data_IF_237458333480
#
_entry.id   IF_237458333480
#
_cell.length_a   1.000
_cell.length_b   1.000
_cell.length_c   1.000
_cell.angle_alpha   90.00
_cell.angle_beta   90.00
_cell.angle_gamma   90.00
#
_symmetry.space_group_name_H-M   'P 1'
#
loop_
_entity.id
_entity.type
_entity.pdbx_description
1 polymer ?
#
# COMPACT_ATOMS: atom_id res chain seq x y z
N UNK A 1 13.69 4.33 -5.54
CA UNK A 1 12.43 3.31 -5.82
C UNK A 1 12.65 2.88 -6.92
N UNK A 2 12.42 1.26 -7.42
CA UNK A 2 12.56 0.78 -8.63
C UNK A 2 11.72 0.81 -9.55
N UNK A 3 12.00 1.49 -10.82
CA UNK A 3 11.32 1.94 -11.76
C UNK A 3 11.19 0.37 -12.67
N UNK A 4 12.51 -0.43 -13.03
CA UNK A 4 12.78 -1.43 -13.85
C UNK A 4 13.43 -2.65 -12.86
N UNK A 5 13.43 -3.76 -13.15
CA UNK A 5 15.14 -4.50 -13.69
C UNK A 5 15.02 -4.93 -11.97
N UNK A 6 16.20 -4.88 -11.97
CA UNK A 6 17.19 -4.86 -10.48
C UNK A 6 16.35 -5.71 -9.72
N UNK A 7 16.50 -6.95 -10.12
CA UNK A 7 16.25 -8.16 -9.50
C UNK A 7 17.09 -9.17 -8.91
N UNK A 8 17.27 -9.28 -7.51
CA UNK A 8 18.26 -9.73 -6.54
C UNK A 8 18.40 -11.29 -6.49
N UNK A 9 19.17 -12.31 -6.56
CA UNK A 9 18.94 -13.40 -6.70
C UNK A 9 20.42 -13.53 -6.38
N UNK A 10 20.57 -15.07 -5.42
CA UNK A 10 21.45 -15.88 -4.60
C UNK A 10 22.33 -16.06 -5.87
N UNK A 11 23.47 -16.71 -5.57
CA UNK A 11 24.10 -17.07 -6.58
C UNK A 11 25.54 -18.39 -5.98
N UNK A 12 26.13 -18.95 -7.05
CA UNK A 12 26.75 -19.98 -6.04
C UNK A 12 27.87 -19.25 -5.40
N UNK A 13 28.66 -18.18 -5.69
CA UNK A 13 29.60 -17.88 -4.62
C UNK A 13 28.92 -17.16 -3.77
N UNK A 14 29.58 -16.37 -2.72
CA UNK A 14 29.44 -15.61 -1.91
C UNK A 14 28.85 -14.15 -2.13
N UNK A 15 28.14 -14.09 -3.20
CA UNK A 15 27.54 -12.59 -3.83
C UNK A 15 26.04 -12.84 -3.93
N UNK A 16 25.18 -11.84 -4.26
CA UNK A 16 23.94 -11.64 -4.98
C UNK A 16 24.07 -11.16 -6.37
N UNK A 17 23.11 -11.70 -7.08
CA UNK A 17 23.37 -10.97 -8.51
C UNK A 17 22.47 -10.04 -8.68
N UNK A 18 22.47 -9.20 -8.88
CA UNK A 18 21.23 -7.86 -9.72
C UNK A 18 21.25 -7.81 -11.06
N UNK A 19 20.36 -8.31 -11.71
CA UNK A 19 20.00 -7.80 -12.89
C UNK A 19 19.92 -6.53 -13.34
N UNK A 20 20.07 -5.98 -14.51
CA UNK A 20 19.88 -4.81 -15.02
C UNK A 20 19.02 -4.03 -14.60
N UNK A 21 18.54 -2.83 -14.84
CA UNK A 21 17.90 -2.26 -14.54
C UNK A 21 17.61 -0.93 -13.90
N UNK A 22 16.64 0.08 -13.55
CA UNK A 22 16.54 1.56 -12.90
C UNK A 22 16.03 1.74 -11.85
N UNK A 23 16.65 2.40 -10.81
CA UNK A 23 15.97 2.82 -9.56
C UNK A 23 16.22 4.78 -9.69
N UNK A 24 15.01 5.02 -8.62
CA UNK A 24 15.18 6.73 -8.30
C UNK A 24 16.00 6.68 -6.87
N UNK A 25 17.13 7.18 -6.76
CA UNK A 25 17.92 7.03 -5.45
C UNK A 25 17.72 8.84 -5.27
N UNK A 26 17.99 9.27 -3.63
CA UNK A 26 17.76 10.52 -3.57
C UNK A 26 18.44 10.57 -2.05
N UNK A 27 19.54 11.51 -2.07
CA UNK A 27 20.57 11.89 -0.62
C UNK A 27 19.77 12.06 -0.10
N UNK A 28 18.15 12.89 0.11
CA UNK A 28 17.54 13.55 0.78
C UNK A 28 16.55 14.62 0.20
N UNK A 29 15.65 14.95 0.66
CA UNK A 29 15.02 16.17 0.22
C UNK A 29 15.62 17.24 -0.28
N UNK A 30 16.81 17.67 0.31
CA UNK A 30 17.81 19.09 -0.32
C UNK A 30 18.39 18.71 -1.76
N UNK A 31 18.65 17.37 -1.97
CA UNK A 31 20.13 16.83 -2.68
C UNK A 31 18.52 16.27 -4.52
N UNK A 32 17.43 16.64 -4.48
CA UNK A 32 16.96 15.88 -5.09
C UNK A 32 16.79 14.21 -5.24
N UNK A 33 16.50 13.90 -6.76
CA UNK A 33 16.44 12.86 -6.96
C UNK A 33 17.25 12.41 -8.61
N UNK A 34 17.58 11.46 -8.45
CA UNK A 34 18.86 10.62 -9.66
C UNK A 34 18.33 9.18 -10.04
N UNK A 35 18.02 9.09 -11.48
CA UNK A 35 17.72 7.94 -12.10
C UNK A 35 19.15 7.16 -12.45
N UNK A 36 19.08 6.30 -11.24
CA UNK A 36 20.43 5.06 -11.34
C UNK A 36 19.92 4.39 -12.27
N UNK A 37 20.52 3.97 -13.39
CA UNK A 37 20.76 2.73 -14.33
C UNK A 37 21.90 1.85 -13.81
N UNK A 38 21.48 0.62 -13.73
CA UNK A 38 23.02 -0.31 -13.62
C UNK A 38 22.57 -1.45 -14.20
N UNK A 39 23.61 -1.90 -15.05
CA UNK A 39 24.39 -2.40 -15.95
C UNK A 39 23.66 -4.08 -15.31
N UNK A 40 23.69 -4.38 -14.57
CA UNK A 40 23.94 -6.04 -13.79
C UNK A 40 24.79 -6.68 -13.29
N UNK A 41 24.91 -7.15 -12.01
CA UNK A 41 26.48 -7.72 -11.49
C UNK A 41 26.53 -8.15 -10.51
N UNK A 42 27.13 -8.73 -10.14
CA UNK A 42 27.35 -9.58 -8.65
C UNK A 42 27.47 -7.92 -7.62
N UNK A 43 26.94 -8.37 -6.54
CA UNK A 43 26.92 -8.04 -5.41
C UNK A 43 28.84 -7.52 -4.81
N UNK A 44 29.44 -6.56 -4.04
CA UNK A 44 30.54 -6.95 -3.20
C UNK A 44 30.11 -8.23 -2.55
N UNK A 45 31.45 -9.17 -2.44
CA UNK A 45 31.39 -10.11 -1.42
C UNK A 45 31.40 -10.13 -0.27
N UNK A 46 30.00 -10.81 0.09
CA UNK A 46 29.29 -11.40 1.41
C UNK A 46 30.00 -12.31 2.12
N UNK A 47 30.05 -12.18 3.83
CA UNK A 47 30.75 -13.07 4.42
C UNK A 47 29.71 -14.53 4.34
N UNK A 48 30.32 -15.74 4.31
CA UNK A 48 29.67 -17.22 5.06
C UNK A 48 28.63 -17.07 5.83
N UNK A 49 27.39 -17.78 6.25
CA UNK A 49 27.16 -17.72 7.40
C UNK A 49 27.21 -19.44 7.31
N UNK A 50 28.09 -19.58 8.28
CA UNK A 50 28.81 -20.56 9.12
C UNK A 50 28.05 -21.11 10.25
N UNK A 51 27.18 -20.14 10.93
CA UNK A 51 26.76 -20.39 12.36
C UNK A 51 25.25 -20.84 12.11
N UNK A 52 24.60 -21.73 13.48
CA UNK A 52 23.56 -22.39 13.11
C UNK A 52 22.37 -21.31 12.75
N UNK A 53 22.49 -20.26 13.08
CA UNK A 53 21.17 -19.37 12.66
C UNK A 53 21.10 -18.84 11.15
N UNK A 54 20.01 -18.58 11.04
CA UNK A 54 19.75 -17.81 9.60
C UNK A 54 20.35 -16.10 10.18
N UNK A 55 20.77 -15.73 9.01
CA UNK A 55 20.62 -14.03 8.73
C UNK A 55 19.50 -13.81 7.48
N UNK A 56 19.27 -11.63 7.84
CA UNK A 56 19.21 -11.17 6.71
C UNK A 56 19.89 -9.96 6.28
N UNK A 57 20.50 -10.03 5.19
CA UNK A 57 21.19 -9.42 4.52
C UNK A 57 20.39 -8.34 3.36
N UNK A 58 20.68 -7.02 3.73
CA UNK A 58 19.87 -5.91 2.74
C UNK A 58 20.91 -5.68 1.52
N UNK A 59 20.36 -5.49 0.30
CA UNK A 59 21.09 -5.53 -0.81
C UNK A 59 19.64 -4.04 -1.29
N UNK A 60 20.85 -3.38 -1.65
CA UNK A 60 20.41 -1.67 -2.15
C UNK A 60 21.77 -1.16 -3.16
N UNK A 61 20.54 -0.46 -4.11
CA UNK A 61 21.49 0.67 -5.01
C UNK A 61 21.77 2.21 -4.48
N UNK A 62 22.40 2.75 -5.47
CA UNK A 62 22.92 3.87 -4.74
C UNK A 62 23.21 4.91 -5.82
N UNK A 63 23.77 5.95 -6.13
CA UNK A 63 24.71 6.70 -6.83
C UNK A 63 25.22 7.51 -6.38
N UNK A 64 26.35 7.70 -6.31
CA UNK A 64 27.22 8.41 -5.89
C UNK A 64 27.23 9.65 -6.68
N UNK A 65 27.84 10.90 -6.12
CA UNK A 65 28.37 12.02 -6.65
C UNK A 65 29.26 12.42 -5.81
N UNK A 66 30.40 12.82 -6.87
CA UNK A 66 31.59 13.50 -6.56
C UNK A 66 31.72 14.89 -5.78
N UNK A 67 30.43 16.00 -6.53
CA UNK A 67 30.24 17.10 -6.02
C UNK A 67 30.16 17.03 -4.94
N UNK A 68 29.30 15.83 -3.95
CA UNK A 68 28.65 15.94 -2.68
C UNK A 68 29.83 15.15 -2.04
N UNK A 69 30.97 14.70 -2.14
CA UNK A 69 32.50 13.90 -1.64
C UNK A 69 32.45 12.51 -2.03
N UNK A 70 31.46 12.10 -2.65
CA UNK A 70 31.86 10.76 -2.91
C UNK A 70 33.20 10.46 -3.89
N UNK A 71 33.48 8.89 -3.65
CA UNK A 71 34.52 8.63 -4.07
C UNK A 71 34.61 8.29 -5.78
N UNK A 72 33.36 8.46 -6.49
CA UNK A 72 33.28 8.55 -8.06
C UNK A 72 32.15 8.82 -8.19
N UNK A 73 31.46 9.13 -9.83
CA UNK A 73 30.19 9.47 -10.07
C UNK A 73 29.75 8.22 -10.73
N UNK A 74 29.55 7.05 -9.87
CA UNK A 74 28.56 6.06 -10.56
C UNK A 74 27.44 5.37 -9.95
N UNK A 75 26.80 4.15 -10.42
CA UNK A 75 25.78 3.97 -9.92
C UNK A 75 26.46 2.37 -9.20
N UNK A 76 25.73 1.89 -8.09
CA UNK A 76 26.54 1.25 -7.09
C UNK A 76 25.61 0.08 -6.50
N UNK A 77 26.00 -1.11 -6.27
CA UNK A 77 25.28 -1.88 -5.57
C UNK A 77 26.45 -2.10 -4.14
N UNK A 78 25.56 -1.89 -2.64
CA UNK A 78 26.04 -2.37 -1.58
C UNK A 78 24.89 -3.67 -0.92
N UNK A 79 25.37 -3.92 0.01
CA UNK A 79 25.03 -5.02 0.95
C UNK A 79 25.39 -4.72 2.46
N UNK A 80 24.09 -4.51 3.09
CA UNK A 80 24.65 -4.17 4.46
C UNK A 80 24.09 -5.81 5.06
N UNK A 81 25.14 -6.37 5.47
CA UNK A 81 25.12 -7.80 5.87
C UNK A 81 24.27 -7.86 7.63
N UNK A 82 23.58 -8.79 7.80
CA UNK A 82 22.60 -8.79 8.90
C UNK A 82 23.79 -9.77 10.22
N UNK A 83 23.02 -10.09 11.39
CA UNK A 83 23.81 -10.75 12.35
C UNK A 83 22.59 -12.17 12.58
N UNK A 84 23.58 -13.16 12.13
CA UNK A 84 22.73 -14.42 12.74
C UNK A 84 21.62 -14.44 14.06
N UNK A 85 20.34 -14.93 13.87
CA UNK A 85 19.48 -14.96 14.81
C UNK A 85 18.56 -15.90 14.61
N UNK A 86 18.02 -16.18 15.71
CA UNK A 86 16.92 -16.94 15.97
C UNK A 86 15.91 -16.70 15.11
N UNK A 87 15.44 -15.37 14.96
CA UNK A 87 14.72 -14.53 14.41
C UNK A 87 15.50 -13.19 13.82
N UNK A 88 16.06 -13.49 12.66
CA UNK A 88 16.91 -12.16 12.23
C UNK A 88 16.00 -10.78 11.87
N UNK A 89 16.53 -10.25 12.18
CA UNK A 89 16.14 -8.73 11.49
C UNK A 89 17.19 -7.94 10.69
N UNK A 90 16.52 -7.36 9.38
CA UNK A 90 17.00 -6.98 8.14
C UNK A 90 18.03 -5.72 9.13
N UNK A 91 19.17 -5.61 8.52
CA UNK A 91 20.05 -4.25 8.68
C UNK A 91 19.37 -2.95 8.11
N UNK A 92 19.70 -1.68 8.39
CA UNK A 92 19.36 -0.73 8.14
C UNK A 92 20.06 -0.64 6.78
N UNK A 93 19.87 -0.03 5.60
CA UNK A 93 21.05 0.58 4.69
C UNK A 93 21.54 2.23 4.32
N UNK A 94 21.86 2.52 4.46
CA UNK A 94 22.46 3.99 3.87
C UNK A 94 21.56 4.79 3.50
N UNK A 95 20.73 5.96 4.01
CA UNK A 95 19.82 6.85 3.68
C UNK A 95 19.64 6.91 2.51
N UNK A 96 20.93 7.01 1.25
CA UNK A 96 20.53 7.42 0.42
C UNK A 96 20.45 6.06 -0.65
N UNK A 97 20.46 4.88 -0.41
CA UNK A 97 20.06 3.75 -0.90
C UNK A 97 18.79 3.45 -0.86
N UNK A 98 18.46 3.06 -2.54
CA UNK A 98 17.33 2.12 -2.54
C UNK A 98 17.25 0.84 -2.20
N UNK A 99 16.65 0.73 -1.28
CA UNK A 99 16.16 -0.84 -0.97
C UNK A 99 16.21 -1.67 -1.80
N UNK A 100 16.62 -3.15 -2.57
CA UNK A 100 16.36 -3.91 -3.40
C UNK A 100 15.63 -5.08 -2.99
N UNK A 101 16.25 -5.69 -2.04
CA UNK A 101 16.17 -6.86 -1.37
C UNK A 101 16.17 -7.06 0.02
N UNK A 102 15.78 -7.94 0.81
CA UNK A 102 16.40 -8.24 2.04
C UNK A 102 16.43 -9.78 1.61
N UNK A 103 17.77 -10.34 1.87
CA UNK A 103 18.08 -11.84 1.36
C UNK A 103 17.86 -12.64 2.53
N UNK A 104 17.37 -13.67 2.73
CA UNK A 104 17.84 -14.35 4.16
C UNK A 104 18.72 -15.81 3.12
N UNK A 105 19.54 -15.67 4.18
CA UNK A 105 20.83 -16.71 4.30
C UNK A 105 20.79 -17.53 5.00
N UNK A 106 20.08 -18.83 4.96
CA UNK A 106 20.34 -20.15 5.88
C UNK A 106 21.46 -20.17 6.37
N UNK A 107 20.95 -20.82 7.98
CA UNK A 107 22.52 -21.20 8.73
C UNK A 107 23.40 -22.30 8.01
N UNK A 108 24.17 -22.55 7.95
CA UNK A 108 25.69 -23.14 7.28
C UNK A 108 25.93 -22.97 5.98
N UNK A 109 25.47 -21.80 5.54
CA UNK A 109 25.39 -21.58 4.24
C UNK A 109 27.17 -20.69 3.77
N UNK A 110 27.61 -21.62 3.07
CA UNK A 110 28.82 -21.34 2.23
C UNK A 110 28.57 -20.54 0.62
N UNK A 111 27.86 -20.36 0.24
CA UNK A 111 27.31 -19.99 -0.84
C UNK A 111 25.98 -19.22 -0.72
N UNK A 112 25.78 -17.72 -1.27
CA UNK A 112 24.23 -17.26 -1.34
C UNK A 112 23.34 -18.38 -2.19
N UNK A 113 23.76 -19.61 -2.71
CA UNK A 113 22.88 -19.99 -4.08
C UNK A 113 21.61 -20.26 -2.98
N UNK A 114 21.19 -20.18 -1.92
CA UNK A 114 19.98 -20.67 -1.18
C UNK A 114 19.46 -19.85 -0.41
N UNK A 115 20.06 -18.74 -1.07
CA UNK A 115 19.51 -17.40 -0.03
C UNK A 115 17.91 -16.76 -0.93
N UNK A 116 16.88 -16.65 -0.07
CA UNK A 116 15.83 -16.16 -0.83
C UNK A 116 14.96 -15.32 -0.12
N UNK A 117 14.72 -13.71 -1.12
CA UNK A 117 14.20 -12.50 -0.51
C UNK A 117 12.56 -13.03 -0.24
N UNK A 118 12.64 -12.16 1.64
CA UNK A 118 11.53 -11.97 2.71
C UNK A 118 10.80 -10.68 2.20
N UNK A 119 11.06 -9.78 1.49
CA UNK A 119 10.97 -8.34 1.26
C UNK A 119 10.03 -8.34 0.41
N UNK A 120 9.09 -7.37 0.45
CA UNK A 120 8.80 -6.60 -0.83
C UNK A 120 9.14 -5.41 -0.73
N UNK A 121 9.39 -5.11 -2.61
CA UNK A 121 10.43 -3.99 -2.79
C UNK A 121 9.62 -2.47 -3.26
N UNK A 122 10.34 -1.59 -3.11
CA UNK A 122 9.31 0.10 -2.89
C UNK A 122 10.00 0.56 -4.19
N UNK A 123 8.77 0.34 -5.37
CA UNK A 123 8.49 0.63 -7.07
C UNK A 123 8.34 2.04 -7.16
N UNK A 124 9.16 2.75 -7.92
CA UNK A 124 8.88 4.19 -7.85
C UNK A 124 7.44 4.65 -8.62
N UNK A 125 6.45 5.05 -7.84
CA UNK A 125 5.63 5.39 -8.79
C UNK A 125 5.35 6.81 -9.18
N UNK A 126 5.17 6.66 -10.58
CA UNK A 126 5.43 8.45 -11.57
C UNK A 126 4.21 9.31 -10.55
N UNK A 127 4.95 10.56 -10.74
CA UNK A 127 4.28 11.30 -9.88
C UNK A 127 2.71 11.39 -10.07
N UNK A 128 1.81 11.61 -11.03
CA UNK A 128 0.69 11.37 -11.89
C UNK A 128 0.18 10.26 -11.60
N UNK A 129 0.71 9.30 -12.00
CA UNK A 129 -0.13 7.60 -11.37
C UNK A 129 -1.26 7.51 -10.47
N UNK A 130 -2.33 6.81 -11.12
CA UNK A 130 -3.01 6.40 -9.73
C UNK A 130 -2.53 5.20 -9.67
N UNK A 131 -2.79 5.10 -8.09
CA UNK A 131 -2.17 3.97 -7.20
C UNK A 131 -4.08 2.57 -7.29
N UNK A 132 -4.83 3.03 -7.94
CA UNK A 132 -5.75 2.09 -8.17
C UNK A 132 -6.58 1.76 -6.86
N UNK A 133 -6.98 0.78 -6.06
CA UNK A 133 -7.40 0.60 -5.03
C UNK A 133 -6.27 0.15 -3.80
N UNK A 134 -6.61 1.54 -3.24
CA UNK A 134 -5.71 1.85 -2.04
C UNK A 134 -6.30 1.50 -0.74
N UNK A 135 -7.32 1.45 -0.60
CA UNK A 135 -7.81 0.80 0.81
C UNK A 135 -9.47 0.13 0.20
N UNK A 136 -9.34 -1.26 1.00
CA UNK A 136 -11.06 -1.75 1.06
C UNK A 136 -10.74 -2.28 2.34
N UNK A 137 -12.30 -2.67 2.81
CA UNK A 137 -12.92 -2.63 3.88
C UNK A 137 -14.61 -3.22 3.45
N UNK A 138 -15.08 -4.24 4.67
CA UNK A 138 -16.22 -4.85 4.89
C UNK A 138 -16.95 -5.39 6.17
N UNK A 139 -18.09 -5.27 5.54
CA UNK A 139 -19.01 -5.15 6.84
C UNK A 139 -20.58 -6.58 6.10
N UNK A 140 -20.04 -7.99 6.35
CA UNK A 140 -20.38 -8.72 6.01
C UNK A 140 -22.07 -9.64 6.57
N UNK A 141 -22.29 -8.36 7.64
CA UNK A 141 -23.13 -8.84 8.55
C UNK A 141 -23.98 -8.45 8.24
N UNK A 142 -25.22 -9.65 8.11
CA UNK A 142 -27.03 -10.11 7.47
C UNK A 142 -27.37 -9.02 8.76
N UNK A 143 -28.00 -8.22 8.70
CA UNK A 143 -28.95 -7.74 10.04
C UNK A 143 -29.78 -6.35 9.45
N UNK A 144 -31.03 -6.36 10.67
CA UNK A 144 -31.89 -5.52 9.95
C UNK A 144 -31.66 -4.08 10.76
N UNK A 145 -31.57 -3.08 9.73
CA UNK A 145 -31.09 -1.72 10.26
C UNK A 145 -31.75 -1.55 11.05
N UNK A 146 -31.60 -0.63 12.02
CA UNK A 146 -32.14 -0.27 12.93
C UNK A 146 -33.10 1.22 12.70
N UNK A 147 -34.26 1.36 12.95
CA UNK A 147 -35.03 2.61 12.19
C UNK A 147 -35.16 3.71 12.55
N UNK A 148 -34.61 4.24 12.93
CA UNK A 148 -34.61 5.88 13.12
C UNK A 148 -33.25 6.61 12.95
N UNK A 149 -33.33 8.14 13.74
CA UNK A 149 -32.77 8.74 12.78
C UNK A 149 -31.16 8.97 13.26
N UNK A 150 -30.55 7.91 13.47
CA UNK A 150 -29.34 8.08 13.74
C UNK A 150 -28.30 7.35 12.42
N UNK A 151 -27.64 8.03 12.43
CA UNK A 151 -26.47 7.82 11.52
C UNK A 151 -25.80 6.79 12.18
N UNK A 152 -25.42 5.70 11.59
CA UNK A 152 -24.45 4.09 11.76
C UNK A 152 -23.56 4.00 10.16
N UNK A 153 -22.33 3.77 11.49
CA UNK A 153 -21.49 3.58 10.55
C UNK A 153 -21.53 2.09 10.11
N UNK A 154 -20.89 2.12 8.57
CA UNK A 154 -21.12 0.94 7.94
C UNK A 154 -20.14 0.39 7.12
N UNK A 155 -18.97 1.00 7.09
CA UNK A 155 -17.37 0.75 7.02
C UNK A 155 -16.96 1.86 6.96
N UNK A 156 -15.15 1.20 7.58
CA UNK A 156 -14.55 2.70 7.81
C UNK A 156 -12.91 2.19 7.51
N UNK A 157 -12.32 3.11 7.02
CA UNK A 157 -10.86 2.54 6.33
C UNK A 157 -10.31 3.41 6.58
N UNK A 158 -8.89 3.07 7.47
CA UNK A 158 -7.82 4.27 7.73
C UNK A 158 -6.24 4.02 6.68
N UNK A 159 -6.18 5.16 5.55
CA UNK A 159 -4.67 5.06 4.75
C UNK A 159 -4.36 5.51 5.62
N UNK A 160 -2.76 5.34 4.65
CA UNK A 160 -1.97 7.11 4.34
C UNK A 160 -1.66 7.14 3.44
N UNK A 161 -1.88 8.04 2.57
CA UNK A 161 -1.40 8.99 1.27
C UNK A 161 0.35 9.64 1.42
N UNK A 162 1.32 9.07 0.48
CA UNK A 162 2.14 9.65 0.62
C UNK A 162 2.49 11.00 -0.15
N UNK A 163 1.10 11.70 -0.99
CA UNK A 163 1.15 12.97 -1.10
C UNK A 163 -0.17 13.29 -1.10
N UNK A 164 -0.33 14.17 -1.80
CA UNK A 164 -1.83 14.68 -2.23
C UNK A 164 -2.70 13.79 -3.51
N UNK A 165 -3.72 13.39 -3.38
CA UNK A 165 -4.50 12.35 -4.02
C UNK A 165 -6.01 12.63 -4.22
N UNK A 166 -6.55 12.09 -5.51
CA UNK A 166 -7.80 12.68 -5.75
C UNK A 166 -8.31 10.67 -5.16
N UNK A 167 -9.15 11.23 -4.70
CA UNK A 167 -9.81 9.68 -4.12
C UNK A 167 -11.57 9.20 -4.27
N UNK A 168 -12.11 8.31 -5.15
CA UNK A 168 -13.03 7.93 -5.64
C UNK A 168 -13.13 6.95 -4.31
N UNK A 169 -14.08 7.30 -3.28
CA UNK A 169 -14.75 6.26 -2.55
C UNK A 169 -15.77 5.62 -3.44
N UNK A 170 -15.77 4.35 -3.49
CA UNK A 170 -17.13 3.34 -3.86
C UNK A 170 -17.37 2.70 -2.45
N UNK A 171 -19.00 2.86 -2.38
CA UNK A 171 -19.99 2.06 -1.21
C UNK A 171 -20.68 0.92 -2.31
N UNK A 172 -20.12 -0.05 -2.21
CA UNK A 172 -21.24 -1.25 -2.60
C UNK A 172 -22.33 -1.37 -1.73
N UNK A 173 -23.58 -1.94 -1.52
CA UNK A 173 -23.98 -2.63 -0.24
C UNK A 173 -25.19 -3.70 -1.18
N UNK A 174 -25.73 -4.60 -0.74
CA UNK A 174 -27.09 -4.96 -0.92
C UNK A 174 -28.42 -4.76 0.30
N UNK A 175 -29.68 -4.45 0.10
CA UNK A 175 -30.37 -4.14 0.87
C UNK A 175 -31.72 -4.46 0.31
N UNK A 176 -32.49 -5.07 1.45
CA UNK A 176 -33.98 -5.58 0.79
C UNK A 176 -34.86 -4.84 1.78
N UNK A 177 -36.35 -4.48 1.54
CA UNK A 177 -37.07 -4.13 2.36
C UNK A 177 -38.16 -5.40 3.01
N UNK A 178 -38.63 -4.81 4.15
CA UNK A 178 -39.07 -6.41 4.85
C UNK A 178 -40.66 -6.54 4.54
N UNK A 179 -41.16 -5.72 3.90
CA UNK A 179 -42.93 -5.93 3.92
C UNK A 179 -43.11 -5.48 2.39
N UNK A 180 -42.50 -5.70 1.36
CA UNK A 180 -42.14 -5.91 0.16
C UNK A 180 -42.89 -4.32 -0.57
N UNK A 181 -42.62 -3.35 0.08
CA UNK A 181 -42.70 -1.87 -0.68
C UNK A 181 -41.31 -1.74 -0.33
N UNK A 182 -41.51 -0.45 -1.45
CA UNK A 182 -40.04 0.72 -1.63
C UNK A 182 -39.70 1.18 -0.55
N UNK A 183 -38.13 1.35 -0.17
CA UNK A 183 -37.60 2.46 0.75
C UNK A 183 -36.57 2.99 0.07
N UNK A 184 -36.20 3.54 0.90
CA UNK A 184 -34.97 4.12 0.46
C UNK A 184 -33.85 4.77 2.22
N UNK A 185 -32.51 4.74 2.03
CA UNK A 185 -31.54 5.13 2.98
C UNK A 185 -30.90 6.28 2.66
N UNK A 186 -30.80 7.37 3.46
CA UNK A 186 -29.40 8.30 3.81
C UNK A 186 -28.19 7.62 3.44
N UNK A 187 -27.08 8.32 3.02
CA UNK A 187 -25.64 8.08 3.21
C UNK A 187 -24.58 9.09 3.13
N UNK A 188 -24.14 9.20 4.17
CA UNK A 188 -22.65 10.68 4.13
C UNK A 188 -21.44 9.95 4.14
N UNK A 189 -20.56 11.09 3.58
CA UNK A 189 -19.01 10.48 3.54
C UNK A 189 -18.57 11.31 4.57
N UNK A 190 -17.68 10.49 5.86
CA UNK A 190 -17.04 11.13 7.14
C UNK A 190 -15.26 10.67 6.73
N UNK A 191 -14.88 12.31 6.26
CA UNK A 191 -13.10 11.78 6.31
C UNK A 191 -13.16 12.61 7.92
N UNK A 192 -12.19 11.68 8.92
CA UNK A 192 -11.40 12.41 9.94
C UNK A 192 -12.47 12.94 10.80
N UNK A 193 -13.44 12.02 10.56
CA UNK A 193 -14.96 12.29 11.26
C UNK A 193 -15.32 13.70 11.33
N UNK A 194 -15.06 14.13 10.11
CA UNK A 194 -15.75 15.86 9.34
C UNK A 194 -16.54 14.73 8.48
N UNK A 195 -18.30 15.60 8.51
CA UNK A 195 -18.83 15.09 7.37
C UNK A 195 -18.40 16.16 6.04
N UNK A 196 -18.24 15.12 5.10
CA UNK A 196 -18.12 15.72 3.59
C UNK A 196 -18.76 16.00 2.56
N UNK A 197 -20.43 14.94 2.98
CA UNK A 197 -21.15 15.55 2.49
C UNK A 197 -22.93 15.28 3.30
N UNK A 198 -23.56 16.32 2.88
CA UNK A 198 -24.30 16.92 3.45
C UNK A 198 -25.85 15.90 3.67
N UNK A 199 -25.28 14.52 3.38
CA UNK A 199 -26.03 12.99 3.73
C UNK A 199 -27.02 13.40 3.47
N UNK A 200 -27.65 14.33 2.10
CA UNK A 200 -28.82 14.05 1.01
C UNK A 200 -28.62 12.76 0.28
N UNK A 201 -28.07 12.35 -0.28
CA UNK A 201 -27.49 11.08 -0.48
C UNK A 201 -28.56 10.14 -0.44
N UNK A 202 -29.43 9.96 -0.99
CA UNK A 202 -30.67 8.67 -0.90
C UNK A 202 -30.16 7.73 -2.05
N UNK A 203 -30.29 6.81 -1.52
CA UNK A 203 -30.47 5.30 -2.50
C UNK A 203 -32.20 4.66 -2.37
N UNK A 204 -33.01 4.17 -3.06
CA UNK A 204 -33.81 3.71 -2.90
C UNK A 204 -33.10 1.97 -2.60
N UNK A 205 -33.84 1.46 -2.01
CA UNK A 205 -34.28 0.05 -1.18
C UNK A 205 -35.33 -0.65 -1.69
N UNK A 206 -35.18 -1.65 -2.86
CA UNK A 206 -36.44 -2.46 -3.18
C UNK A 206 -36.35 -3.75 -2.85
N UNK A 207 -37.19 -4.87 -3.02
CA UNK A 207 -37.81 -6.17 -2.52
C UNK A 207 -37.19 -7.20 -3.58
N UNK A 208 -35.81 -6.78 -3.96
CA UNK A 208 -35.24 -7.19 -4.78
C UNK A 208 -33.62 -7.48 -4.50
N UNK A 209 -32.78 -8.69 -4.62
CA UNK A 209 -31.72 -9.33 -3.91
C UNK A 209 -30.57 -8.62 -4.41
N UNK A 210 -31.10 -7.19 -5.34
CA UNK A 210 -30.10 -6.43 -6.20
C UNK A 210 -28.91 -5.92 -5.37
N UNK A 211 -27.67 -5.77 -5.77
CA UNK A 211 -26.55 -4.92 -5.59
C UNK A 211 -26.86 -3.85 -6.04
N UNK A 212 -26.25 -2.84 -5.12
CA UNK A 212 -26.68 -1.48 -5.41
C UNK A 212 -25.04 -0.32 -5.01
N UNK A 213 -24.95 0.88 -5.24
CA UNK A 213 -23.61 1.25 -5.26
C UNK A 213 -23.86 2.98 -4.91
N UNK A 214 -23.01 3.43 -4.64
CA UNK A 214 -22.86 5.27 -4.50
C UNK A 214 -21.49 5.26 -4.27
N UNK A 215 -21.01 6.44 -4.97
CA UNK A 215 -19.56 6.90 -5.36
C UNK A 215 -19.50 8.70 -5.12
N UNK A 216 -18.47 8.98 -4.37
CA UNK A 216 -18.01 10.27 -4.25
C UNK A 216 -16.64 10.74 -4.50
N UNK A 217 -16.01 11.74 -5.21
CA UNK A 217 -14.72 11.97 -5.55
C UNK A 217 -14.28 12.94 -4.88
N UNK A 218 -13.26 13.26 -4.37
CA UNK A 218 -12.33 14.40 -3.70
C UNK A 218 -10.99 14.47 -3.77
N UNK A 219 -10.34 15.94 -3.49
CA UNK A 219 -9.38 15.64 -3.28
C UNK A 219 -9.20 15.73 -1.44
N UNK A 220 -7.91 14.83 -1.79
CA UNK A 220 -7.29 14.58 -0.16
C UNK A 220 -5.90 14.64 -0.09
N UNK A 221 -5.29 15.26 1.28
CA UNK A 221 -4.06 15.80 1.32
C UNK A 221 -2.82 14.79 1.71
N UNK A 222 -1.99 14.82 1.54
CA UNK A 222 -0.61 13.43 2.32
C UNK A 222 -1.28 13.45 3.54
N UNK A 223 -0.69 12.26 4.29
CA UNK A 223 -1.36 11.77 5.11
C UNK A 223 -1.80 11.07 5.45
N UNK A 224 -2.71 10.94 7.39
CA UNK A 224 -3.07 9.40 7.64
C UNK A 224 -4.69 10.35 7.63
N UNK A 225 -5.15 9.33 7.37
CA UNK A 225 -7.32 9.68 6.74
C UNK A 225 -7.64 8.34 7.00
N UNK A 226 -8.86 8.89 7.60
CA UNK A 226 -9.67 7.83 8.00
C UNK A 226 -11.13 8.10 7.15
N UNK A 227 -11.53 6.92 6.41
CA UNK A 227 -12.59 7.16 5.58
C UNK A 227 -14.20 6.13 5.83
N UNK A 228 -15.41 6.88 6.73
CA UNK A 228 -16.22 6.23 7.09
C UNK A 228 -17.51 6.60 6.47
N UNK A 229 -18.26 5.60 5.83
CA UNK A 229 -19.37 5.74 5.71
C UNK A 229 -20.63 5.45 6.30
N UNK A 230 -20.99 6.26 6.72
CA UNK A 230 -22.49 6.25 7.30
C UNK A 230 -23.82 6.58 6.62
N UNK A 231 -24.63 5.54 7.21
CA UNK A 231 -26.16 5.20 6.36
C UNK A 231 -26.67 5.83 7.55
N UNK A 232 -28.15 5.83 7.14
CA UNK A 232 -29.56 6.38 8.34
C UNK A 232 -30.68 6.47 7.11
N UNK A 233 -31.73 5.63 7.99
CA UNK A 233 -33.14 5.16 8.00
C UNK A 233 -33.72 6.79 7.57
N UNK A 234 -34.63 6.20 6.31
CA UNK A 234 -35.91 7.35 6.07
C UNK A 234 -36.92 6.57 6.86
N UNK A 235 -37.21 7.06 7.85
CA UNK A 235 -38.09 7.24 8.87
C UNK A 235 -39.70 6.70 8.39
N UNK A 236 -39.73 7.28 7.31
CA UNK A 236 -40.88 7.83 6.85
C UNK A 236 -41.54 6.48 5.92
N UNK A 237 -40.36 5.57 5.35
CA UNK A 237 -40.55 4.28 4.94
C UNK A 237 -40.66 3.24 5.90
N UNK A 238 -40.83 1.83 4.91
CA UNK A 238 -40.54 1.06 5.55
C UNK A 238 -39.44 0.48 5.55
N UNK A 239 -39.02 -0.36 7.09
CA UNK A 239 -37.57 -0.85 7.53
C UNK A 239 -37.26 -1.65 6.15
N UNK A 240 -35.76 -1.94 6.46
CA UNK A 240 -34.77 -2.66 5.52
C UNK A 240 -34.25 -3.56 6.19
N UNK A 241 -33.53 -4.57 5.42
CA UNK A 241 -32.30 -5.38 5.95
C UNK A 241 -31.10 -5.22 4.96
N UNK A 242 -30.09 -5.68 5.78
CA UNK A 242 -28.89 -5.52 5.21
C UNK A 242 -28.62 -7.05 4.67
N UNK A 243 -28.39 -7.47 3.71
CA UNK A 243 -27.78 -8.75 2.82
C UNK A 243 -26.90 -9.26 2.33
N UNK A 244 -25.99 -9.90 3.47
CA UNK A 244 -24.28 -10.18 2.42
C UNK A 244 -23.27 -8.99 2.78
N UNK A 245 -22.66 -8.95 2.27
CA UNK A 245 -21.23 -8.40 1.87
C UNK A 245 -21.64 -6.49 1.73
N UNK A 246 -21.49 -5.66 2.68
CA UNK A 246 -21.67 -4.59 2.37
C UNK A 246 -20.03 -4.20 2.04
N UNK A 247 -19.02 -2.92 0.92
CA UNK A 247 -17.75 -2.82 0.91
C UNK A 247 -17.45 -1.37 0.44
N UNK A 248 -16.60 -1.03 1.39
CA UNK A 248 -15.91 0.27 0.82
C UNK A 248 -14.49 0.11 0.41
N UNK A 249 -14.96 0.68 -0.92
CA UNK A 249 -13.68 1.08 -1.77
C UNK A 249 -13.02 2.26 -1.74
N UNK A 250 -11.87 2.12 -1.51
CA UNK A 250 -10.65 3.78 -1.92
C UNK A 250 -10.29 3.51 -3.18
N UNK A 251 -10.44 4.14 -3.86
CA UNK A 251 -9.32 4.39 -5.76
C UNK A 251 -8.92 5.48 -5.43
N UNK A 252 -7.19 5.39 -5.30
CA UNK A 252 -6.55 6.30 -5.71
C UNK A 252 -6.88 6.53 -7.43
N UNK A 253 -7.55 7.96 -7.99
CA UNK A 253 -7.79 8.37 -9.34
C UNK A 253 -6.39 9.22 -9.70
N UNK A 254 -5.48 9.33 -9.18
CA UNK A 254 -4.94 10.50 -9.81
C UNK A 254 -4.08 11.47 -8.48
N UNK A 255 -3.17 12.43 -9.02
CA UNK A 255 -2.65 13.55 -8.29
C UNK A 255 -3.72 14.63 -7.84
N UNK A 256 -3.67 15.06 -6.25
CA UNK A 256 -4.24 16.66 -6.53
C UNK A 256 -3.28 17.92 -6.79
N UNK A 257 -3.35 18.70 -7.76
CA UNK A 257 -2.56 19.81 -7.86
C UNK A 257 -3.01 20.97 -6.72
#
# INVERSE_FOLDING_TARGET
GVIDGLKVTGTSSLAYHVAAGTAVCSKGSSDGKTLAYFEGANTPTISSNSTGNPRIDSVYIYANDLDQGDTDNLVHIGVAQGTPAANPSAPSIPTYGTLLAQMLLPAGSASASNASNVSSITYAIPYGASLGLIGWDANSTTVNQNWDNTWYSQASKSIYLSTDRYIKVVFDFRAVTLDGSISSMYFKLQIDGTDYTDGSDERPIFNVWARDYITWTFGVNKGNHTFNVLAKANTSKTQIKWEGTRTLKLFDIGVKE
#
